data_IF_379939007975
#
_entry.id   IF_379939007975
#
_cell.length_a   1.000
_cell.length_b   1.000
_cell.length_c   1.000
_cell.angle_alpha   90.00
_cell.angle_beta   90.00
_cell.angle_gamma   90.00
#
_symmetry.space_group_name_H-M   'P 1'
#
loop_
_entity.id
_entity.type
_entity.pdbx_description
1 polymer ?
#
# COMPACT_ATOMS: atom_id res chain seq x y z
N UNK A 1 -12.94 -7.10 18.93
CA UNK A 1 -11.84 -6.39 19.05
C UNK A 1 -11.46 -6.41 20.38
N UNK A 2 -12.48 -6.29 21.63
CA UNK A 2 -11.98 -6.62 22.86
C UNK A 2 -11.08 -7.46 23.27
N UNK A 3 -10.65 -9.12 22.68
CA UNK A 3 -9.64 -9.89 22.94
C UNK A 3 -8.13 -9.42 22.21
N UNK A 4 -8.18 -8.93 21.22
CA UNK A 4 -6.95 -8.66 20.42
C UNK A 4 -6.21 -7.33 21.47
N UNK A 5 -7.03 -6.41 22.03
CA UNK A 5 -6.06 -5.31 22.43
C UNK A 5 -6.19 -5.60 24.14
N UNK A 6 -6.84 -6.62 25.02
CA UNK A 6 -5.81 -7.25 26.06
C UNK A 6 -5.41 -7.78 26.00
N UNK A 7 -4.75 -8.67 24.58
CA UNK A 7 -3.67 -9.40 24.41
C UNK A 7 -1.96 -8.22 24.15
N UNK A 8 -2.51 -7.65 23.45
CA UNK A 8 -1.62 -6.31 23.42
C UNK A 8 -1.44 -5.43 24.71
N UNK A 9 -2.01 -4.89 25.80
CA UNK A 9 -1.78 -4.52 26.70
C UNK A 9 -1.01 -5.39 27.92
N UNK A 10 -1.66 -6.42 27.48
CA UNK A 10 -0.28 -7.55 28.16
C UNK A 10 0.32 -7.60 27.72
N UNK A 11 1.10 -8.15 26.55
CA UNK A 11 2.19 -8.14 26.04
C UNK A 11 2.78 -6.85 26.41
N UNK A 12 2.16 -5.81 26.36
CA UNK A 12 2.88 -4.19 26.38
C UNK A 12 3.43 -4.20 28.29
N UNK A 13 2.58 -4.65 28.92
CA UNK A 13 2.74 -4.09 30.35
C UNK A 13 3.92 -5.23 30.96
N UNK A 14 3.78 -6.85 30.11
CA UNK A 14 5.13 -7.36 30.93
C UNK A 14 6.56 -7.61 30.00
N UNK A 15 6.45 -6.71 28.62
CA UNK A 15 7.81 -6.48 27.37
C UNK A 15 7.77 -4.97 27.20
N UNK A 16 8.56 -4.12 28.16
CA UNK A 16 8.70 -2.70 27.77
C UNK A 16 9.33 -2.60 25.98
N UNK A 17 10.02 -3.42 25.98
CA UNK A 17 10.77 -3.14 24.25
C UNK A 17 9.51 -3.21 23.59
N UNK A 18 8.15 -3.92 23.36
CA UNK A 18 7.72 -3.96 22.18
C UNK A 18 6.59 -2.67 22.28
N UNK A 19 6.61 -2.12 23.89
CA UNK A 19 6.22 -0.40 23.72
C UNK A 19 6.76 0.45 23.00
N UNK A 20 8.25 0.24 23.19
CA UNK A 20 9.37 1.59 22.37
C UNK A 20 9.04 1.03 20.83
N UNK A 21 9.09 -0.46 20.58
CA UNK A 21 8.86 -1.04 18.77
C UNK A 21 7.67 -0.06 18.25
N UNK A 22 6.48 -0.17 19.33
CA UNK A 22 5.05 0.08 18.83
C UNK A 22 5.02 1.79 18.79
N UNK A 23 5.61 2.26 19.39
CA UNK A 23 5.51 3.92 19.64
C UNK A 23 6.83 4.50 18.41
N UNK A 24 7.74 4.02 18.29
CA UNK A 24 8.74 4.26 16.57
C UNK A 24 7.97 3.73 16.05
N UNK A 25 7.34 2.92 15.35
CA UNK A 25 6.58 2.87 14.23
C UNK A 25 5.29 3.67 14.42
N UNK A 26 4.71 4.35 15.21
CA UNK A 26 3.43 4.95 15.01
C UNK A 26 4.24 5.96 14.95
N UNK A 27 5.17 7.14 15.71
CA UNK A 27 6.12 8.17 14.98
C UNK A 27 6.08 8.06 13.54
N UNK A 28 7.13 7.12 13.56
CA UNK A 28 7.34 6.98 11.94
C UNK A 28 6.25 6.76 10.81
N UNK A 29 4.89 6.10 11.52
CA UNK A 29 3.60 6.14 10.29
C UNK A 29 2.83 7.93 10.47
N UNK A 30 2.80 8.16 11.45
CA UNK A 30 2.41 9.84 11.77
C UNK A 30 3.59 11.10 10.72
N UNK A 31 4.80 10.42 10.67
CA UNK A 31 5.57 11.11 9.69
C UNK A 31 5.65 10.86 8.14
N UNK A 32 4.76 9.60 7.86
CA UNK A 32 5.14 9.63 6.91
C UNK A 32 3.50 10.08 6.19
N UNK A 33 2.50 9.97 6.86
CA UNK A 33 1.25 10.27 6.51
C UNK A 33 1.40 11.84 6.56
N UNK A 34 2.28 12.58 7.64
CA UNK A 34 2.27 14.27 7.37
C UNK A 34 3.42 14.38 6.00
N UNK A 35 4.14 14.12 5.80
CA UNK A 35 5.15 13.91 4.73
C UNK A 35 4.23 13.73 3.82
N UNK A 36 3.88 12.27 3.77
CA UNK A 36 3.16 12.46 1.89
C UNK A 36 1.88 13.34 1.51
N UNK A 37 1.31 13.85 2.67
CA UNK A 37 0.56 14.52 2.25
C UNK A 37 0.69 16.53 2.56
N UNK A 38 1.86 16.64 2.52
CA UNK A 38 2.70 18.11 2.87
C UNK A 38 3.14 17.56 0.99
N UNK A 39 4.19 16.86 1.14
CA UNK A 39 4.41 16.56 -0.50
C UNK A 39 3.58 16.72 -1.64
N UNK A 40 2.05 15.37 -1.29
CA UNK A 40 1.22 15.85 -2.76
C UNK A 40 0.57 17.11 -2.30
N UNK A 41 0.62 18.01 -1.56
CA UNK A 41 0.14 19.10 -1.43
C UNK A 41 1.14 20.08 -3.00
N UNK A 42 2.70 19.77 -2.34
CA UNK A 42 3.43 20.87 -2.87
C UNK A 42 3.99 20.18 -4.57
N UNK A 43 3.56 18.85 -4.41
CA UNK A 43 3.79 18.52 -6.26
C UNK A 43 2.90 18.63 -6.93
N UNK A 44 1.26 18.10 -6.22
CA UNK A 44 0.15 17.89 -7.22
C UNK A 44 -0.98 19.06 -6.93
N UNK A 45 -0.68 19.87 -6.08
CA UNK A 45 -1.86 20.98 -5.71
C UNK A 45 -1.03 22.36 -6.00
N UNK A 46 0.27 22.58 -5.62
CA UNK A 46 0.99 24.10 -6.02
C UNK A 46 0.41 24.68 -7.22
N UNK A 47 0.23 25.85 -7.32
CA UNK A 47 -0.10 26.43 -8.26
C UNK A 47 0.99 26.65 -8.93
N UNK A 48 1.96 27.25 -8.51
CA UNK A 48 3.06 27.74 -9.43
C UNK A 48 4.27 26.75 -9.46
N UNK A 49 3.75 24.88 -9.45
CA UNK A 49 4.53 23.74 -10.17
C UNK A 49 3.06 23.67 -11.66
N UNK A 50 3.96 22.97 -12.57
CA UNK A 50 3.23 22.43 -13.34
C UNK A 50 1.83 21.62 -13.65
N UNK A 51 0.93 21.44 -14.35
CA UNK A 51 0.17 21.48 -14.57
C UNK A 51 0.11 20.17 -15.76
N UNK A 52 1.17 19.74 -15.84
CA UNK A 52 1.21 18.59 -17.10
C UNK A 52 1.14 17.43 -16.53
N UNK A 53 0.12 16.51 -16.83
CA UNK A 53 -0.12 15.53 -16.66
C UNK A 53 0.70 14.66 -16.44
N UNK A 54 1.92 14.53 -17.39
CA UNK A 54 2.99 13.71 -17.50
C UNK A 54 4.15 13.71 -16.52
N UNK A 55 4.08 15.27 -15.77
CA UNK A 55 4.69 15.74 -14.72
C UNK A 55 4.28 14.64 -13.26
N UNK A 56 2.81 14.78 -13.01
CA UNK A 56 2.14 14.27 -12.05
C UNK A 56 1.96 12.91 -12.14
N UNK A 57 2.13 12.06 -13.12
CA UNK A 57 2.33 10.60 -13.26
C UNK A 57 3.67 10.30 -13.17
N UNK A 58 5.03 11.12 -13.31
CA UNK A 58 5.98 11.09 -13.05
C UNK A 58 6.35 10.86 -11.50
N UNK A 59 5.61 12.27 -10.87
CA UNK A 59 6.03 12.18 -9.54
C UNK A 59 5.40 10.85 -9.23
N UNK A 60 4.20 10.36 -9.05
CA UNK A 60 3.74 8.79 -8.79
C UNK A 60 4.76 7.10 -8.97
N UNK A 61 5.10 7.80 -10.32
CA UNK A 61 5.84 7.00 -10.96
C UNK A 61 7.57 6.59 -9.94
N UNK A 62 7.88 8.13 -9.45
CA UNK A 62 8.99 8.06 -8.65
C UNK A 62 8.77 7.20 -7.05
N UNK A 63 7.66 7.81 -6.63
CA UNK A 63 7.28 7.75 -5.26
C UNK A 63 6.99 6.13 -5.44
N UNK A 64 6.33 5.01 -6.15
CA UNK A 64 5.66 4.14 -5.52
C UNK A 64 7.02 2.87 -6.67
N UNK A 65 7.11 3.54 -7.64
CA UNK A 65 8.15 2.01 -8.19
C UNK A 65 8.97 1.39 -7.74
N UNK A 66 10.07 2.50 -7.16
CA UNK A 66 11.18 1.59 -6.51
C UNK A 66 10.96 1.14 -5.29
N UNK A 67 9.71 1.12 -4.78
CA UNK A 67 8.88 0.05 -3.71
C UNK A 67 8.86 -0.82 -4.20
N UNK A 68 8.34 -1.31 -5.26
CA UNK A 68 8.67 -2.70 -5.81
C UNK A 68 9.42 -3.25 -6.02
N UNK A 69 10.57 -2.53 -6.72
CA UNK A 69 11.71 -2.83 -6.92
C UNK A 69 12.93 -3.14 -6.18
N UNK A 70 12.93 -2.50 -4.91
CA UNK A 70 13.73 -2.49 -3.84
C UNK A 70 13.04 -3.56 -2.66
N UNK A 71 11.72 -3.66 -2.31
CA UNK A 71 11.31 -4.08 -1.40
C UNK A 71 11.90 -5.68 -1.03
N UNK A 72 11.86 -6.54 -2.29
CA UNK A 72 12.65 -8.02 -2.41
C UNK A 72 13.84 -7.89 -1.35
N UNK A 73 14.97 -6.63 -1.66
CA UNK A 73 16.31 -6.98 -1.53
C UNK A 73 16.55 -6.83 0.11
N UNK A 74 15.54 -5.78 0.95
CA UNK A 74 15.37 -5.19 2.15
C UNK A 74 15.45 -6.10 3.15
N UNK A 75 14.88 -7.67 2.81
CA UNK A 75 14.97 -8.59 3.60
C UNK A 75 16.51 -9.17 3.86
N UNK A 76 17.04 -9.43 2.95
CA UNK A 76 18.30 -9.99 2.70
C UNK A 76 19.36 -8.84 3.89
N UNK A 77 19.22 -7.48 3.48
CA UNK A 77 20.11 -6.90 4.75
C UNK A 77 19.71 -6.77 5.70
N UNK A 78 18.44 -6.76 6.45
CA UNK A 78 17.92 -7.19 7.50
C UNK A 78 18.31 -8.72 8.15
N UNK A 79 18.55 -9.39 7.73
CA UNK A 79 19.53 -10.66 8.39
C UNK A 79 20.02 -10.57 8.60
N UNK A 80 21.42 -9.75 8.04
CA UNK A 80 22.76 -10.05 8.66
C UNK A 80 23.06 -8.38 9.19
N UNK A 81 22.02 -7.20 9.29
CA UNK A 81 22.45 -6.18 10.32
C UNK A 81 21.47 -5.87 11.57
N UNK A 82 22.16 -5.42 12.73
CA UNK A 82 21.49 -5.58 13.69
C UNK A 82 20.57 -4.45 13.33
N UNK A 83 19.64 -4.83 13.40
CA UNK A 83 17.78 -3.99 13.25
C UNK A 83 17.93 -2.83 14.14
N UNK A 84 18.48 -2.62 15.30
CA UNK A 84 18.77 -1.36 15.87
C UNK A 84 19.09 -0.45 14.94
N UNK A 85 20.57 -0.67 14.59
CA UNK A 85 21.38 0.37 14.12
C UNK A 85 20.32 0.84 12.36
N UNK A 86 20.30 -0.53 12.34
CA UNK A 86 18.97 -0.31 10.85
C UNK A 86 17.46 0.48 11.25
N UNK A 87 17.42 0.86 12.05
CA UNK A 87 16.18 1.78 12.61
C UNK A 87 16.85 3.10 12.40
N UNK A 88 17.77 3.03 13.37
CA UNK A 88 18.45 4.51 13.79
C UNK A 88 19.17 5.25 12.76
N UNK A 89 20.02 4.52 11.39
CA UNK A 89 19.98 5.27 10.85
C UNK A 89 19.21 5.47 9.66
N UNK A 90 17.91 4.59 9.00
CA UNK A 90 17.21 5.15 8.55
C UNK A 90 16.25 6.36 8.95
N UNK A 91 15.91 6.30 9.96
CA UNK A 91 15.44 7.25 11.04
C UNK A 91 16.29 8.55 10.68
N UNK A 92 17.13 8.46 10.78
CA UNK A 92 18.79 9.72 10.30
C UNK A 92 18.11 10.17 9.18
N UNK A 93 18.74 9.24 8.43
CA UNK A 93 18.27 9.43 6.71
C UNK A 93 17.54 9.88 6.12
N UNK A 94 16.38 9.49 6.96
CA UNK A 94 15.32 10.34 6.65
C UNK A 94 14.25 11.18 7.10
N UNK A 95 15.23 11.83 8.31
CA UNK A 95 14.69 13.31 9.10
C UNK A 95 15.67 14.21 7.85
N UNK A 96 16.97 13.51 7.46
CA UNK A 96 18.21 14.66 6.86
C UNK A 96 17.07 14.65 5.56
N UNK A 97 16.95 13.78 4.66
CA UNK A 97 15.78 13.79 3.16
C UNK A 97 14.65 14.94 3.65
N UNK A 98 13.81 14.32 4.47
CA UNK A 98 12.78 15.75 4.81
C UNK A 98 12.92 17.35 4.97
N UNK A 99 14.14 17.02 5.86
CA UNK A 99 14.46 18.17 5.71
C UNK A 99 15.08 18.90 4.74
N UNK A 100 15.78 18.13 3.93
CA UNK A 100 16.41 18.54 2.76
C UNK A 100 15.05 19.09 1.79
N UNK A 101 14.29 18.11 1.32
CA UNK A 101 12.74 18.57 0.89
C UNK A 101 12.18 20.02 1.35
N UNK A 102 12.23 20.17 2.92
CA UNK A 102 11.87 20.85 3.11
C UNK A 102 12.58 22.20 2.17
N UNK A 103 13.76 22.68 2.62
CA UNK A 103 14.79 23.42 2.55
C UNK A 103 14.63 23.55 0.66
N UNK A 104 14.06 22.27 -0.11
CA UNK A 104 14.47 22.40 -1.67
C UNK A 104 13.01 23.30 -2.06
N UNK A 105 11.86 23.08 -1.37
CA UNK A 105 10.39 24.00 -1.55
C UNK A 105 10.90 25.50 -1.26
N UNK A 106 11.49 25.59 -0.20
CA UNK A 106 11.83 27.01 0.49
C UNK A 106 12.36 27.72 -0.47
N UNK A 107 13.64 26.91 -0.70
CA UNK A 107 14.42 27.80 -1.62
C UNK A 107 14.20 27.78 -3.09
N UNK A 108 13.10 27.53 -3.23
CA UNK A 108 11.87 27.34 -5.09
C UNK A 108 13.02 26.37 -5.90
N UNK A 109 14.07 25.36 -5.48
CA UNK A 109 14.73 24.64 -6.52
C UNK A 109 13.53 23.85 -7.41
N UNK A 110 14.01 23.55 -9.18
CA UNK A 110 13.39 22.91 -9.64
C UNK A 110 13.13 21.80 -9.12
N UNK A 111 11.77 21.44 -10.16
CA UNK A 111 11.12 19.91 -9.44
C UNK A 111 11.94 18.77 -9.43
N UNK A 112 12.97 18.59 -10.49
CA UNK A 112 13.75 17.38 -10.12
C UNK A 112 14.50 16.74 -9.07
N UNK A 113 14.90 17.61 -8.27
CA UNK A 113 15.47 17.67 -6.82
C UNK A 113 14.55 17.51 -5.70
N UNK A 114 13.33 17.76 -5.92
CA UNK A 114 12.59 17.33 -4.71
C UNK A 114 11.97 15.85 -4.78
N UNK A 115 11.87 15.82 -6.37
CA UNK A 115 11.35 14.26 -6.35
C UNK A 115 11.85 13.40 -5.94
N UNK A 116 13.66 13.54 -6.66
CA UNK A 116 14.36 12.52 -6.20
C UNK A 116 14.52 12.34 -4.69
N UNK A 117 15.09 13.61 -3.92
CA UNK A 117 14.61 13.39 -2.26
C UNK A 117 13.73 12.94 -1.76
N UNK A 118 12.46 12.92 -2.43
CA UNK A 118 11.00 13.00 -1.92
C UNK A 118 11.05 10.84 -1.81
N UNK A 119 11.31 10.29 -3.34
CA UNK A 119 11.81 8.72 -3.29
C UNK A 119 12.78 8.29 -2.45
N UNK A 120 14.26 9.16 -1.80
CA UNK A 120 15.08 8.62 -1.26
C UNK A 120 14.16 8.62 0.62
N UNK A 121 13.30 9.69 0.97
CA UNK A 121 12.66 9.57 1.64
C UNK A 121 11.77 8.49 2.07
N UNK A 122 10.89 8.29 1.04
CA UNK A 122 10.04 7.01 1.05
C UNK A 122 10.43 5.70 0.75
N UNK A 123 11.39 5.84 0.27
CA UNK A 123 12.50 4.18 0.09
C UNK A 123 13.04 3.66 1.25
N UNK A 124 13.42 4.65 2.02
CA UNK A 124 14.18 4.92 3.52
C UNK A 124 12.70 4.33 4.86
N UNK A 125 11.77 4.88 4.42
CA UNK A 125 10.34 4.60 5.40
C UNK A 125 10.30 3.10 4.96
N UNK A 126 10.24 2.83 3.92
CA UNK A 126 9.79 1.36 3.14
C UNK A 126 10.77 0.29 4.14
N UNK A 127 12.35 0.58 3.95
CA UNK A 127 13.35 -0.17 4.49
C UNK A 127 12.95 -0.47 6.03
N UNK A 128 12.79 0.84 6.60
CA UNK A 128 12.40 0.89 8.23
C UNK A 128 11.39 0.08 8.68
N UNK A 129 9.81 -0.02 8.03
CA UNK A 129 9.13 -0.31 7.80
C UNK A 129 9.05 -2.00 8.22
N UNK A 130 10.33 -2.39 6.97
CA UNK A 130 10.64 -4.01 6.72
C UNK A 130 11.69 -4.32 8.07
N UNK A 131 12.20 -3.58 8.60
CA UNK A 131 12.95 -3.50 9.56
C UNK A 131 12.61 -4.11 11.02
N UNK A 132 11.24 -2.86 11.19
CA UNK A 132 10.41 -3.35 12.51
C UNK A 132 9.42 -4.44 12.48
N UNK A 133 8.89 -4.64 11.20
CA UNK A 133 8.29 -5.80 10.95
C UNK A 133 9.14 -7.45 10.95
N UNK A 134 10.69 -7.04 10.60
CA UNK A 134 11.38 -8.42 10.86
C UNK A 134 11.70 -8.62 12.74
N UNK A 135 11.48 -6.90 13.44
CA UNK A 135 12.13 -7.37 14.33
C UNK A 135 10.78 -7.56 15.66
N UNK A 136 9.76 -7.65 15.38
CA UNK A 136 8.65 -7.70 16.18
C UNK A 136 8.93 -9.33 16.81
N UNK A 137 9.28 -10.31 16.09
CA UNK A 137 8.96 -11.61 16.30
C UNK A 137 10.32 -11.51 17.88
N UNK A 138 11.24 -10.77 17.83
CA UNK A 138 12.08 -11.05 19.10
C UNK A 138 11.73 -10.08 20.36
N UNK A 139 10.22 -9.63 20.00
CA UNK A 139 9.86 -8.86 21.11
C UNK A 139 8.98 -9.52 21.70
N UNK A 140 8.48 -10.41 21.31
CA UNK A 140 7.27 -11.05 21.34
C UNK A 140 7.63 -12.79 21.43
N UNK A 141 6.12 -13.47 21.94
CA UNK A 141 6.24 -14.60 22.04
C UNK A 141 5.05 -14.89 19.88
N UNK A 142 5.77 -16.26 19.80
CA UNK A 142 4.66 -16.63 18.55
C UNK A 142 3.61 -16.86 18.33
N UNK A 143 3.06 -17.25 19.43
CA UNK A 143 1.83 -17.13 20.06
C UNK A 143 0.55 -15.86 19.91
N UNK A 144 1.43 -14.28 20.26
CA UNK A 144 0.77 -13.28 20.37
C UNK A 144 1.14 -12.28 18.90
N UNK A 145 2.23 -13.19 18.11
CA UNK A 145 2.69 -11.87 16.95
C UNK A 145 1.45 -11.37 16.07
N UNK A 146 0.09 -12.58 15.65
CA UNK A 146 -0.83 -12.09 15.12
C UNK A 146 -1.90 -11.29 15.43
N UNK A 147 -2.08 -11.11 16.58
CA UNK A 147 -3.12 -10.40 17.20
C UNK A 147 -2.48 -8.82 17.95
N UNK A 148 -0.89 -8.48 18.12
CA UNK A 148 -0.08 -7.48 18.36
C UNK A 148 0.18 -6.59 17.05
N UNK A 149 0.34 -7.73 15.93
CA UNK A 149 1.27 -6.81 14.40
C UNK A 149 -0.27 -6.67 13.85
N UNK A 150 -1.54 -6.90 13.91
CA UNK A 150 -2.87 -6.37 13.76
C UNK A 150 -3.33 -5.28 14.11
N UNK A 151 -2.83 -5.32 16.03
CA UNK A 151 -2.89 -3.36 16.46
C UNK A 151 -2.03 -2.69 15.82
N UNK A 152 -0.60 -2.97 15.61
CA UNK A 152 0.08 -2.16 15.43
C UNK A 152 -0.28 -1.71 13.92
N UNK A 153 -0.59 -2.12 12.76
CA UNK A 153 -1.11 -2.04 11.76
C UNK A 153 -2.12 -1.53 11.68
N UNK A 154 -3.33 -1.81 12.50
CA UNK A 154 -4.74 -0.75 12.59
C UNK A 154 -4.62 0.57 13.33
N UNK A 155 -3.40 0.59 14.29
CA UNK A 155 -3.30 2.08 15.14
C UNK A 155 -2.59 2.81 14.36
N UNK A 156 -1.60 1.84 13.66
CA UNK A 156 -0.79 2.82 12.55
C UNK A 156 -1.40 3.37 11.51
N UNK A 157 -2.26 2.92 10.79
CA UNK A 157 -3.09 3.20 9.74
C UNK A 157 -3.75 4.55 10.08
N UNK A 158 -4.53 4.35 11.30
CA UNK A 158 -5.02 5.89 11.85
C UNK A 158 -3.88 6.48 12.05
N UNK A 159 -2.66 6.28 13.19
CA UNK A 159 -1.99 7.52 12.79
C UNK A 159 -1.45 8.19 11.81
N UNK A 160 -1.11 7.53 10.68
CA UNK A 160 -0.98 7.67 9.54
C UNK A 160 -1.96 8.67 9.22
N UNK A 161 -3.19 8.71 8.84
CA UNK A 161 -4.08 9.20 8.43
C UNK A 161 -4.36 11.08 9.61
N UNK A 162 -3.91 10.51 10.65
CA UNK A 162 -3.70 11.64 11.49
C UNK A 162 -2.68 12.50 11.04
N UNK A 163 -1.77 12.08 10.83
CA UNK A 163 -0.52 12.60 10.80
C UNK A 163 -0.41 13.54 9.08
N UNK A 164 -1.36 12.82 7.85
CA UNK A 164 -2.07 13.60 6.88
C UNK A 164 -2.78 14.77 7.28
N UNK A 165 -3.53 14.37 8.05
CA UNK A 165 -5.12 15.62 8.67
C UNK A 165 -3.94 16.39 8.81
N UNK A 166 -2.99 16.11 10.10
CA UNK A 166 -2.33 17.76 10.67
C UNK A 166 -1.19 18.43 9.86
N UNK A 167 -0.74 17.41 8.66
CA UNK A 167 -0.31 18.15 7.41
C UNK A 167 -1.23 19.47 6.87
N UNK A 168 -2.65 18.87 6.41
CA UNK A 168 -3.27 20.03 5.37
C UNK A 168 -3.95 21.02 6.27
N UNK A 169 -3.91 20.83 7.64
CA UNK A 169 -4.42 21.78 8.55
C UNK A 169 -3.11 22.71 8.88
N UNK A 170 -2.02 22.14 8.70
CA UNK A 170 -0.90 22.58 8.79
C UNK A 170 -0.51 23.65 7.46
N UNK A 171 -0.77 23.25 6.24
CA UNK A 171 -0.76 23.67 4.89
C UNK A 171 -1.88 24.72 4.87
N UNK A 172 -3.04 24.82 5.38
CA UNK A 172 -3.66 26.23 5.65
C UNK A 172 -3.30 27.16 6.60
N UNK A 173 -2.32 26.98 7.33
CA UNK A 173 -1.96 28.24 8.59
C UNK A 173 -0.45 28.42 7.76
N UNK A 174 0.13 28.02 7.49
CA UNK A 174 1.31 28.07 6.51
C UNK A 174 1.64 28.78 5.58
N UNK A 175 -0.05 28.69 4.42
CA UNK A 175 -0.08 29.13 3.07
C UNK A 175 0.06 28.59 2.17
N UNK A 176 -0.08 29.72 0.58
CA UNK A 176 -0.34 28.46 -0.44
C UNK A 176 1.40 28.97 -1.08
N UNK A 177 1.44 27.90 -2.13
CA UNK A 177 3.33 28.02 -2.58
C UNK A 177 4.12 27.16 -2.40
N UNK A 178 5.25 27.27 -2.26
CA UNK A 178 6.59 26.42 -2.33
C UNK A 178 6.87 27.02 -0.70
N UNK A 179 6.68 28.12 -0.31
CA UNK A 179 7.30 28.66 0.73
C UNK A 179 6.41 27.53 2.17
N UNK A 180 5.02 27.87 1.95
CA UNK A 180 4.16 27.18 2.95
C UNK A 180 4.28 25.94 2.88
N UNK A 181 4.14 24.98 1.69
CA UNK A 181 4.53 23.69 1.52
C UNK A 181 6.14 23.15 2.23
N UNK A 182 7.00 24.38 1.68
CA UNK A 182 8.20 23.80 2.63
C UNK A 182 8.66 23.55 4.08
N UNK A 183 7.75 24.87 4.58
CA UNK A 183 7.17 25.30 6.26
C UNK A 183 6.65 23.76 6.51
N UNK A 184 5.63 23.26 6.22
CA UNK A 184 4.95 22.24 6.16
C UNK A 184 5.53 20.75 6.51
N UNK A 185 6.55 20.70 5.42
CA UNK A 185 7.48 19.65 5.12
C UNK A 185 8.11 19.66 6.61
N UNK A 186 9.04 20.68 6.89
CA UNK A 186 9.55 20.86 8.34
C UNK A 186 9.07 20.35 9.13
N UNK A 187 7.86 20.23 9.56
CA UNK A 187 7.08 19.93 10.76
C UNK A 187 7.43 18.12 11.09
N UNK A 188 7.28 17.66 10.08
CA UNK A 188 7.42 16.12 9.58
C UNK A 188 9.07 15.63 10.14
N UNK A 189 9.58 16.63 10.71
CA UNK A 189 11.15 16.29 11.12
C UNK A 189 11.30 15.72 12.65
N UNK A 190 10.43 16.22 13.52
CA UNK A 190 9.99 16.34 14.41
C UNK A 190 9.49 15.31 15.29
N UNK A 191 8.58 14.30 14.82
CA UNK A 191 8.43 13.23 15.31
C UNK A 191 9.33 12.48 14.93
N UNK A 192 10.07 12.34 13.44
CA UNK A 192 11.31 11.47 13.12
C UNK A 192 11.91 11.55 14.44
N UNK A 193 12.69 12.65 14.72
CA UNK A 193 13.73 12.89 15.86
C UNK A 193 13.19 12.75 16.74
N UNK A 194 11.90 12.52 17.50
CA UNK A 194 11.72 11.56 18.47
C UNK A 194 11.81 10.32 18.20
N UNK A 195 11.34 9.85 17.33
CA UNK A 195 11.67 8.14 17.19
C UNK A 195 13.21 7.98 16.86
N UNK A 196 13.85 8.76 16.28
CA UNK A 196 15.23 8.18 16.59
C UNK A 196 16.11 8.45 18.18
N UNK A 197 15.62 9.13 18.69
CA UNK A 197 15.95 9.27 19.96
C UNK A 197 15.57 7.67 20.80
N UNK A 198 13.90 7.39 20.83
CA UNK A 198 13.60 5.93 20.74
C UNK A 198 14.44 4.83 20.43
N UNK A 199 14.34 5.39 19.59
CA UNK A 199 15.32 3.52 18.41
C UNK A 199 16.37 3.52 19.23
N UNK A 200 17.18 4.27 19.27
CA UNK A 200 18.73 4.74 20.19
C UNK A 200 18.56 3.65 21.08
N UNK A 201 17.49 4.02 22.25
CA UNK A 201 17.35 3.38 23.63
C UNK A 201 17.16 1.92 23.79
N UNK A 202 16.96 0.81 22.54
CA UNK A 202 17.43 0.13 22.55
C UNK A 202 18.80 -0.76 22.58
N UNK A 203 18.48 -1.94 23.67
CA UNK A 203 19.37 -2.56 23.58
C UNK A 203 20.32 -2.79 22.52
N UNK A 204 21.14 -3.64 22.53
CA UNK A 204 21.61 -4.19 21.18
C UNK A 204 21.90 -5.37 21.05
N UNK A 205 21.63 -5.09 19.92
CA UNK A 205 21.25 -7.07 19.28
C UNK A 205 19.93 -7.33 19.61
N UNK A 206 18.84 -6.85 20.92
CA UNK A 206 17.76 -7.51 21.15
C UNK A 206 16.60 -7.65 19.82
N UNK A 207 16.57 -6.50 19.14
CA UNK A 207 15.96 -6.67 17.49
C UNK A 207 16.34 -7.67 16.63
N UNK A 208 17.08 -8.66 16.92
CA UNK A 208 17.96 -9.41 16.13
C UNK A 208 18.85 -8.48 15.18
N UNK A 209 18.88 -9.48 13.98
CA UNK A 209 19.52 -11.07 13.72
C UNK A 209 20.07 -11.55 15.00
N UNK A 210 19.38 -13.23 15.36
CA UNK A 210 20.33 -13.92 16.21
C UNK A 210 20.83 -15.28 15.72
N UNK A 211 20.73 -14.95 14.12
CA UNK A 211 21.32 -16.10 13.33
C UNK A 211 22.27 -16.24 12.63
N UNK A 212 23.13 -17.71 12.40
CA UNK A 212 24.77 -17.79 11.61
C UNK A 212 24.82 -16.93 10.49
N UNK A 213 23.83 -16.28 9.93
CA UNK A 213 24.30 -15.32 8.92
C UNK A 213 24.56 -13.69 9.33
N UNK A 214 24.65 -13.02 10.73
CA UNK A 214 24.93 -11.97 11.21
C UNK A 214 26.34 -11.48 10.77
N UNK A 215 26.08 -10.15 9.91
CA UNK A 215 27.68 -9.92 9.99
C UNK A 215 28.53 -10.38 8.68
N UNK A 216 28.18 -12.02 7.70
CA UNK A 216 28.19 -12.00 6.40
C UNK A 216 27.82 -10.99 5.70
N UNK A 217 29.24 -11.03 4.28
CA UNK A 217 29.12 -9.75 3.53
C UNK A 217 27.54 -10.16 2.16
N UNK A 218 27.31 -9.57 1.72
CA UNK A 218 26.45 -9.86 1.17
C UNK A 218 26.90 -9.69 -0.35
N UNK A 219 26.63 -10.63 -1.62
CA UNK A 219 27.01 -10.85 -2.55
C UNK A 219 26.06 -10.32 -3.46
N UNK A 220 25.95 -9.02 -3.78
CA UNK A 220 24.42 -8.33 -3.98
C UNK A 220 23.84 -9.02 -5.25
N UNK A 221 24.89 -9.34 -6.58
CA UNK A 221 24.38 -10.22 -7.49
C UNK A 221 23.57 -11.41 -7.49
N UNK A 222 24.52 -12.33 -6.47
CA UNK A 222 24.06 -13.76 -6.49
C UNK A 222 22.54 -13.29 -5.75
N UNK A 223 22.04 -12.71 -4.54
CA UNK A 223 21.11 -12.18 -4.04
C UNK A 223 19.92 -11.44 -4.95
N UNK A 224 20.42 -11.14 -6.21
CA UNK A 224 19.46 -10.06 -6.63
C UNK A 224 19.16 -11.54 -7.90
N UNK A 225 19.91 -12.36 -8.17
CA UNK A 225 19.55 -13.90 -9.08
C UNK A 225 18.80 -14.74 -8.13
N UNK A 226 18.94 -14.81 -7.04
CA UNK A 226 18.01 -15.55 -6.15
C UNK A 226 16.34 -14.99 -5.96
N UNK A 227 16.41 -13.67 -5.92
CA UNK A 227 15.04 -13.13 -5.59
C UNK A 227 14.33 -13.22 -6.97
N UNK A 228 14.94 -12.76 -8.45
CA UNK A 228 14.49 -13.35 -9.87
C UNK A 228 14.16 -14.78 -9.57
N UNK A 229 14.96 -15.52 -9.67
CA UNK A 229 14.41 -16.80 -9.55
C UNK A 229 13.20 -17.17 -8.61
N UNK A 230 12.96 -16.67 -7.57
CA UNK A 230 11.82 -16.70 -6.93
C UNK A 230 10.80 -16.08 -7.31
N UNK A 231 10.85 -15.13 -7.41
CA UNK A 231 9.73 -14.52 -8.39
C UNK A 231 9.24 -14.78 -9.94
N UNK A 232 10.28 -15.82 -10.66
CA UNK A 232 9.63 -16.92 -11.98
C UNK A 232 9.38 -17.97 -11.01
N UNK A 233 9.44 -18.70 -9.80
CA UNK A 233 8.91 -19.66 -9.16
C UNK A 233 7.54 -19.45 -8.44
N UNK A 234 7.18 -18.03 -7.90
CA UNK A 234 6.51 -17.71 -7.52
C UNK A 234 5.09 -17.70 -8.39
N UNK A 235 5.47 -17.07 -9.66
CA UNK A 235 4.62 -17.11 -10.62
C UNK A 235 4.13 -18.47 -11.12
N UNK A 236 4.92 -19.39 -11.79
CA UNK A 236 4.56 -20.67 -11.46
C UNK A 236 3.29 -20.89 -10.93
N UNK A 237 4.05 -21.19 -9.57
CA UNK A 237 3.07 -21.58 -8.35
C UNK A 237 1.80 -20.78 -8.33
N UNK A 238 1.53 -19.19 -8.76
CA UNK A 238 0.21 -18.72 -8.84
C UNK A 238 -0.71 -18.88 -10.05
N UNK A 239 -0.07 -19.40 -10.87
CA UNK A 239 -0.24 -19.73 -12.43
C UNK A 239 -1.14 -21.07 -12.32
N UNK A 240 -0.94 -22.00 -11.01
CA UNK A 240 -1.25 -23.40 -10.99
C UNK A 240 -2.43 -23.74 -10.11
N UNK A 241 -2.49 -22.33 -9.57
CA UNK A 241 -4.05 -22.13 -8.79
C UNK A 241 -4.82 -21.44 -9.49
N UNK A 242 -6.25 -21.94 -10.06
CA UNK A 242 -6.98 -21.09 -10.39
C UNK A 242 -8.06 -19.87 -9.78
N UNK A 243 -8.00 -20.14 -8.21
CA UNK A 243 -8.09 -19.37 -7.63
C UNK A 243 -7.43 -18.02 -7.36
N UNK A 244 -6.05 -18.39 -7.08
CA UNK A 244 -4.67 -17.40 -6.92
C UNK A 244 -4.64 -16.45 -8.95
N UNK A 245 -4.90 -17.21 -9.96
CA UNK A 245 -4.86 -16.75 -10.96
C UNK A 245 -5.87 -15.72 -11.02
N UNK A 246 -6.91 -16.18 -10.93
CA UNK A 246 -8.26 -15.19 -10.59
C UNK A 246 -8.37 -13.70 -10.00
N UNK A 247 -7.57 -13.99 -8.79
CA UNK A 247 -7.26 -13.18 -7.68
C UNK A 247 -6.16 -12.13 -8.54
N UNK A 248 -5.53 -12.23 -9.49
CA UNK A 248 -3.94 -11.51 -9.65
C UNK A 248 -4.46 -10.80 -10.75
N UNK A 249 -5.37 -11.96 -11.91
CA UNK A 249 -6.19 -10.80 -12.84
C UNK A 249 -6.90 -9.79 -12.42
N UNK A 250 -7.93 -10.30 -11.50
CA UNK A 250 -8.96 -8.83 -11.00
C UNK A 250 -8.30 -7.84 -10.39
N UNK A 251 -6.94 -8.40 -9.30
CA UNK A 251 -6.38 -7.36 -8.89
C UNK A 251 -5.30 -6.08 -9.81
N UNK A 252 -4.93 -6.89 -10.80
CA UNK A 252 -4.25 -6.40 -12.05
C UNK A 252 -5.05 -5.55 -12.69
N UNK A 253 -6.53 -5.74 -13.12
CA UNK A 253 -7.13 -4.73 -13.97
C UNK A 253 -7.40 -3.93 -12.72
N UNK A 254 -8.28 -4.02 -11.61
CA UNK A 254 -8.63 -2.92 -10.46
C UNK A 254 -7.42 -1.71 -10.16
N UNK A 255 -5.94 -2.19 -10.00
CA UNK A 255 -4.74 -1.70 -9.82
C UNK A 255 -4.54 -0.62 -10.98
N UNK A 256 -4.60 -0.76 -11.79
CA UNK A 256 -4.66 -0.52 -13.48
C UNK A 256 -5.52 1.03 -13.36
N UNK A 257 -6.90 0.63 -13.29
CA UNK A 257 -7.74 1.34 -13.53
C UNK A 257 -7.44 2.52 -12.73
N UNK A 258 -7.38 1.66 -10.60
CA UNK A 258 -7.32 2.64 -10.12
C UNK A 258 -5.97 3.90 -10.00
N UNK A 259 -5.01 3.71 -10.67
CA UNK A 259 -3.69 4.25 -10.65
C UNK A 259 -4.33 5.75 -12.08
N UNK A 260 -5.27 4.90 -13.26
CA UNK A 260 -5.65 5.63 -14.19
C UNK A 260 -7.03 6.72 -13.09
N UNK A 261 -8.15 6.48 -12.43
CA UNK A 261 -8.56 6.83 -11.79
C UNK A 261 -7.88 8.06 -10.46
N UNK A 262 -7.07 8.01 -10.27
CA UNK A 262 -6.26 8.72 -9.38
C UNK A 262 -5.36 9.87 -10.38
N UNK A 263 -5.46 9.55 -11.05
CA UNK A 263 -4.92 10.55 -12.52
C UNK A 263 -5.94 11.98 -12.53
N UNK A 264 -7.12 10.83 -13.14
CA UNK A 264 -8.27 11.62 -13.22
C UNK A 264 -8.56 12.48 -12.00
N UNK A 265 -8.96 11.95 -10.24
CA UNK A 265 -9.10 12.63 -9.40
C UNK A 265 -8.49 14.00 -9.09
N UNK A 266 -6.73 13.62 -9.43
CA UNK A 266 -5.84 14.85 -9.11
C UNK A 266 -6.45 15.94 -10.40
N UNK A 267 -6.39 15.57 -11.48
CA UNK A 267 -6.47 16.54 -12.79
C UNK A 267 -7.77 17.45 -12.41
N UNK A 268 -8.80 16.83 -12.21
CA UNK A 268 -10.34 17.16 -12.00
C UNK A 268 -10.75 18.28 -11.19
N UNK A 269 -10.16 17.71 -9.78
CA UNK A 269 -9.87 18.60 -8.76
C UNK A 269 -9.19 19.54 -8.83
N UNK A 270 -8.55 20.38 -9.30
CA UNK A 270 -7.56 20.79 -9.55
C UNK A 270 -8.55 22.51 -10.34
N UNK A 271 -9.43 21.54 -11.07
CA UNK A 271 -10.16 22.82 -11.77
C UNK A 271 -11.58 23.14 -10.93
N UNK A 272 -11.88 24.37 -10.68
CA UNK A 272 -13.07 24.31 -10.58
C UNK A 272 -14.49 23.67 -11.18
N UNK A 273 -15.26 23.08 -10.00
CA UNK A 273 -16.47 22.87 -10.61
C UNK A 273 -17.81 23.24 -9.74
N UNK A 274 -18.71 24.55 -11.00
CA UNK A 274 -19.61 25.23 -10.25
C UNK A 274 -20.79 24.33 -9.64
N UNK A 275 -20.55 23.32 -9.90
CA UNK A 275 -21.83 22.18 -10.13
C UNK A 275 -22.17 21.41 -8.46
N UNK A 276 -20.50 21.70 -7.73
CA UNK A 276 -20.08 20.61 -7.07
C UNK A 276 -20.38 21.53 -5.58
N UNK A 277 -20.61 20.69 -4.38
CA UNK A 277 -20.58 21.35 -3.25
C UNK A 277 -19.15 20.75 -2.17
N UNK A 278 -18.23 19.56 -3.15
CA UNK A 278 -17.12 19.22 -2.45
C UNK A 278 -15.77 20.53 -2.65
N UNK A 279 -15.00 20.32 -2.14
CA UNK A 279 -14.19 20.85 -1.80
C UNK A 279 -12.87 20.92 -3.09
N UNK A 280 -12.36 21.67 -3.97
CA UNK A 280 -11.23 21.60 -4.72
C UNK A 280 -10.04 21.05 -4.04
N UNK A 281 -9.01 21.21 -5.00
CA UNK A 281 -7.12 21.17 -4.46
C UNK A 281 -7.39 19.75 -3.66
N UNK A 282 -6.33 19.88 -2.80
CA UNK A 282 -5.68 19.06 -1.83
C UNK A 282 -6.39 19.05 -0.45
N UNK A 283 -7.40 19.75 -0.17
CA UNK A 283 -8.64 19.36 0.38
C UNK A 283 -9.40 18.08 -0.28
N UNK A 284 -10.22 18.49 -1.53
CA UNK A 284 -11.16 17.57 -1.88
C UNK A 284 -10.53 16.22 -2.18
N UNK A 285 -8.63 15.95 -2.74
CA UNK A 285 -8.29 14.72 -3.06
C UNK A 285 -8.38 14.31 -1.66
N UNK A 286 -7.88 15.02 -0.52
CA UNK A 286 -7.81 14.17 0.76
C UNK A 286 -9.12 13.86 1.26
N UNK A 287 -10.16 14.29 0.87
CA UNK A 287 -11.60 13.78 0.67
C UNK A 287 -12.02 12.43 0.08
N UNK A 288 -11.95 12.80 -1.01
CA UNK A 288 -11.66 11.28 -1.81
C UNK A 288 -10.62 10.11 -1.29
N UNK A 289 -9.57 10.06 -1.03
CA UNK A 289 -8.90 9.31 0.01
C UNK A 289 -9.39 8.54 0.85
N UNK A 290 -10.10 9.48 2.15
CA UNK A 290 -10.60 9.45 2.76
C UNK A 290 -12.06 8.52 2.63
N UNK A 291 -13.10 8.60 1.89
CA UNK A 291 -13.73 8.33 1.36
C UNK A 291 -13.70 6.84 0.78
N UNK A 292 -12.97 6.70 0.27
CA UNK A 292 -12.16 5.36 -0.94
C UNK A 292 -12.09 4.14 0.69
N UNK A 293 -11.06 5.36 1.43
CA UNK A 293 -10.68 4.44 2.68
C UNK A 293 -11.89 3.59 3.64
N UNK A 294 -13.23 4.51 3.22
CA UNK A 294 -14.39 4.50 4.58
C UNK A 294 -15.31 3.05 3.52
N UNK A 295 -15.05 3.13 1.94
CA UNK A 295 -15.66 2.11 0.67
C UNK A 295 -14.70 0.56 1.34
N UNK A 296 -13.21 0.88 1.43
CA UNK A 296 -12.56 -0.35 1.77
C UNK A 296 -12.70 -0.59 3.28
N UNK A 297 -13.17 -0.35 4.05
CA UNK A 297 -13.77 -0.61 5.29
C UNK A 297 -15.27 -1.22 4.92
N UNK A 298 -16.10 -0.89 4.38
CA UNK A 298 -17.41 -1.69 4.08
C UNK A 298 -17.07 -2.94 3.50
N UNK A 299 -16.71 -2.73 2.26
CA UNK A 299 -15.67 -3.47 1.68
C UNK A 299 -14.97 -5.03 2.84
N UNK A 300 -14.18 -4.56 3.29
CA UNK A 300 -13.15 -5.71 4.27
C UNK A 300 -14.71 -6.21 5.33
N UNK A 301 -15.61 -5.89 5.52
CA UNK A 301 -16.93 -6.52 6.60
C UNK A 301 -17.95 -7.14 5.09
N UNK A 302 -18.28 -6.71 4.31
CA UNK A 302 -19.17 -7.04 3.32
C UNK A 302 -18.26 -8.68 2.81
N UNK A 303 -16.78 -9.02 2.62
CA UNK A 303 -15.90 -10.01 2.05
C UNK A 303 -16.45 -11.26 2.98
N UNK A 304 -16.07 -11.34 4.33
CA UNK A 304 -16.32 -12.37 5.19
C UNK A 304 -17.50 -12.86 5.16
N UNK A 305 -18.89 -12.15 5.17
CA UNK A 305 -20.14 -12.06 4.80
C UNK A 305 -20.40 -13.02 3.67
N UNK A 306 -19.90 -12.11 2.41
CA UNK A 306 -20.53 -12.50 1.05
C UNK A 306 -19.72 -13.99 0.28
N UNK A 307 -18.42 -14.05 0.69
CA UNK A 307 -17.32 -15.76 0.49
C UNK A 307 -17.73 -16.95 0.85
N UNK A 308 -18.85 -16.85 2.28
CA UNK A 308 -19.28 -18.54 1.96
C UNK A 308 -20.25 -18.80 1.22
N UNK A 309 -21.15 -17.29 0.64
CA UNK A 309 -21.94 -17.69 0.01
C UNK A 309 -22.14 -17.89 -1.47
N UNK A 310 -21.33 -17.23 -2.18
CA UNK A 310 -21.12 -16.82 -3.26
C UNK A 310 -19.93 -17.94 -3.56
N UNK A 311 -18.56 -18.55 -2.60
CA UNK A 311 -17.50 -18.68 -2.89
C UNK A 311 -16.23 -17.69 -3.42
N UNK A 312 -15.25 -17.58 -2.98
CA UNK A 312 -14.15 -16.59 -3.52
C UNK A 312 -14.07 -15.91 -5.32
N UNK A 313 -13.94 -17.02 -5.99
CA UNK A 313 -13.81 -16.91 -7.58
C UNK A 313 -15.29 -15.84 -7.65
N UNK A 314 -16.49 -16.46 -7.49
CA UNK A 314 -17.58 -15.54 -7.42
C UNK A 314 -18.15 -14.14 -7.30
N UNK A 315 -17.16 -13.83 -5.77
CA UNK A 315 -17.03 -12.49 -5.27
C UNK A 315 -16.08 -11.80 -5.64
N UNK A 316 -14.99 -12.65 -6.33
CA UNK A 316 -13.96 -11.49 -7.57
C UNK A 316 -14.49 -10.80 -7.92
N UNK A 317 -15.51 -11.88 -8.96
CA UNK A 317 -16.24 -11.59 -10.11
C UNK A 317 -17.00 -10.65 -9.74
N UNK A 318 -18.12 -11.05 -9.12
CA UNK A 318 -18.87 -9.47 -8.48
C UNK A 318 -18.53 -8.55 -7.94
N UNK A 319 -17.38 -8.09 -7.54
CA UNK A 319 -16.17 -7.47 -7.10
C UNK A 319 -16.28 -6.12 -8.81
N UNK A 320 -15.47 -7.43 -9.74
CA UNK A 320 -15.04 -6.48 -10.87
C UNK A 320 -16.32 -6.13 -11.79
N UNK A 321 -17.00 -7.16 -11.38
CA UNK A 321 -18.38 -6.60 -12.09
C UNK A 321 -19.10 -5.47 -11.48
N UNK A 322 -18.93 -4.90 -10.47
CA UNK A 322 -18.90 -3.64 -9.49
C UNK A 322 -18.30 -2.85 -9.81
N UNK A 323 -16.99 -2.38 -10.03
CA UNK A 323 -16.08 -1.84 -10.29
C UNK A 323 -16.03 -1.40 -11.85
N UNK A 324 -16.58 -2.53 -12.93
CA UNK A 324 -16.65 -2.18 -14.17
C UNK A 324 -17.68 -1.24 -13.88
N UNK A 325 -19.06 -1.51 -13.61
CA UNK A 325 -20.35 -0.37 -13.67
C UNK A 325 -20.17 0.78 -13.29
N UNK A 326 -19.19 0.79 -11.90
CA UNK A 326 -18.71 2.07 -11.76
C UNK A 326 -18.20 2.95 -12.12
N UNK A 327 -17.25 2.31 -13.53
CA UNK A 327 -16.36 2.91 -13.97
C UNK A 327 -17.41 3.34 -15.27
N UNK A 328 -18.78 2.61 -15.43
CA UNK A 328 -19.15 3.12 -16.74
C UNK A 328 -20.02 4.00 -16.62
N UNK A 329 -20.83 3.92 -15.33
CA UNK A 329 -21.90 4.57 -15.03
C UNK A 329 -21.65 6.11 -13.88
N UNK A 330 -20.71 6.30 -13.16
CA UNK A 330 -20.36 7.25 -12.38
C UNK A 330 -18.88 8.43 -12.77
N UNK A 331 -17.98 7.25 -13.04
CA UNK A 331 -16.71 7.39 -13.42
C UNK A 331 -16.98 8.51 -14.74
N UNK A 332 -17.71 8.19 -15.56
CA UNK A 332 -18.16 8.75 -16.78
C UNK A 332 -18.62 10.18 -17.24
N UNK A 333 -19.03 10.31 -15.76
CA UNK A 333 -20.07 11.62 -15.77
C UNK A 333 -18.53 12.51 -15.45
N UNK A 334 -17.76 12.35 -14.63
CA UNK A 334 -16.45 13.25 -14.45
C UNK A 334 -16.58 14.60 -14.01
N UNK A 335 -17.59 14.58 -13.12
CA UNK A 335 -18.00 15.50 -12.22
C UNK A 335 -17.60 15.08 -11.25
N UNK A 336 -16.81 16.03 -10.07
CA UNK A 336 -16.26 15.97 -8.57
C UNK A 336 -16.97 15.25 -7.91
N UNK A 337 -18.65 15.41 -7.88
CA UNK A 337 -19.39 14.07 -6.87
C UNK A 337 -19.32 13.16 -7.18
N UNK A 338 -19.48 12.75 -8.72
CA UNK A 338 -19.74 11.62 -9.16
C UNK A 338 -18.03 10.67 -8.76
N UNK A 339 -16.89 11.29 -9.22
CA UNK A 339 -15.93 11.03 -8.91
C UNK A 339 -15.46 10.83 -7.65
N UNK A 340 -15.94 10.93 -6.27
CA UNK A 340 -15.68 10.58 -4.80
C UNK A 340 -16.94 9.55 -4.50
N UNK A 341 -18.07 9.87 -5.00
CA UNK A 341 -19.06 8.40 -5.36
C UNK A 341 -18.44 7.13 -5.77
N UNK A 342 -18.17 7.17 -6.98
CA UNK A 342 -17.31 6.44 -7.70
C UNK A 342 -16.07 5.59 -6.70
N UNK A 343 -15.42 6.70 -6.24
CA UNK A 343 -13.63 6.49 -5.39
C UNK A 343 -14.23 5.43 -4.13
N UNK A 344 -15.45 5.79 -3.17
CA UNK A 344 -15.98 5.01 -2.76
C UNK A 344 -16.56 3.34 -2.77
N UNK A 345 -17.30 3.10 -4.19
CA UNK A 345 -17.64 2.01 -4.55
C UNK A 345 -16.39 0.98 -5.20
N UNK A 346 -15.30 1.94 -6.15
CA UNK A 346 -14.26 1.44 -6.15
C UNK A 346 -13.31 0.68 -4.83
N UNK A 347 -13.35 1.25 -3.69
CA UNK A 347 -12.88 0.99 -2.59
C UNK A 347 -13.45 -0.28 -2.20
N UNK A 348 -14.86 -0.39 -1.69
CA UNK A 348 -15.73 -1.58 -1.40
C UNK A 348 -15.01 -2.82 -2.47
N UNK A 349 -14.99 -2.59 -3.85
CA UNK A 349 -14.70 -3.46 -4.56
C UNK A 349 -13.12 -3.52 -4.66
N UNK A 350 -11.86 -2.56 -4.32
CA UNK A 350 -10.89 -3.05 -4.28
C UNK A 350 -10.72 -4.25 -3.31
N UNK A 351 -11.15 -3.83 -1.94
CA UNK A 351 -10.79 -5.11 -0.92
C UNK A 351 -11.48 -6.10 -0.91
N UNK A 352 -12.89 -6.10 -1.48
CA UNK A 352 -13.48 -7.20 -1.56
C UNK A 352 -12.38 -8.13 -2.34
N UNK A 353 -11.92 -7.56 -3.62
CA UNK A 353 -11.00 -8.72 -4.45
C UNK A 353 -9.96 -8.72 -3.70
N UNK A 354 -9.34 -7.91 -2.83
CA UNK A 354 -7.87 -8.33 -2.45
C UNK A 354 -8.09 -8.98 -1.35
N UNK A 355 -9.18 -9.18 -0.42
CA UNK A 355 -9.68 -9.75 0.99
C UNK A 355 -9.58 -11.36 0.62
N UNK A 356 -10.13 -11.80 -0.69
CA UNK A 356 -10.60 -12.96 -1.49
C UNK A 356 -9.53 -13.60 -2.42
N UNK A 357 -8.80 -12.78 -2.59
CA UNK A 357 -7.13 -13.28 -3.31
C UNK A 357 -6.38 -13.47 -1.79
N UNK A 358 -6.48 -12.52 -1.04
CA UNK A 358 -5.58 -12.89 -0.07
C UNK A 358 -6.01 -14.37 0.66
N UNK A 359 -6.77 -14.58 0.58
CA UNK A 359 -7.42 -15.79 1.51
C UNK A 359 -6.94 -17.26 0.48
N UNK A 360 -7.69 -16.88 -1.04
CA UNK A 360 -6.92 -17.52 -2.00
C UNK A 360 -5.24 -18.23 -2.05
N UNK A 361 -4.50 -17.24 -1.53
CA UNK A 361 -2.72 -17.70 -1.40
C UNK A 361 -3.08 -17.96 -0.56
N UNK A 362 -3.49 -17.87 0.61
CA UNK A 362 -3.11 -18.12 2.36
C UNK A 362 -3.69 -19.97 1.92
N UNK A 363 -4.68 -20.30 1.31
CA UNK A 363 -5.49 -21.60 0.85
C UNK A 363 -4.60 -22.76 -0.14
N UNK A 364 -4.52 -21.58 -1.41
CA UNK A 364 -4.05 -22.50 -2.19
C UNK A 364 -2.90 -22.57 -2.89
N UNK A 365 -1.60 -21.87 -2.15
CA UNK A 365 -0.23 -21.83 -2.09
C UNK A 365 0.79 -22.90 -0.92
N UNK A 366 1.16 -23.55 -1.33
CA UNK A 366 2.02 -24.36 -0.57
C UNK A 366 3.24 -23.01 0.26
N UNK A 367 3.16 -23.36 1.81
CA UNK A 367 3.46 -22.60 2.52
C UNK A 367 5.27 -22.16 2.06
N UNK A 368 6.28 -22.73 1.68
CA UNK A 368 6.83 -22.15 1.32
C UNK A 368 7.37 -21.56 0.08
N UNK A 369 6.07 -21.03 -0.26
CA UNK A 369 6.29 -20.60 -1.38
C UNK A 369 5.01 -18.97 -1.43
N UNK A 370 3.97 -19.39 -0.41
CA UNK A 370 3.38 -18.03 0.13
C UNK A 370 3.54 -16.57 0.13
N UNK A 371 4.63 -16.70 1.21
CA UNK A 371 5.63 -15.28 0.94
C UNK A 371 6.16 -14.65 -0.39
N UNK A 372 6.47 -15.49 -1.06
CA UNK A 372 7.11 -15.01 -2.32
C UNK A 372 6.28 -14.53 -3.64
N UNK A 373 4.59 -15.22 -3.74
CA UNK A 373 3.47 -14.68 -4.03
C UNK A 373 2.64 -14.04 -3.64
N UNK A 374 3.15 -13.54 -2.34
CA UNK A 374 2.87 -12.06 -2.08
C UNK A 374 3.25 -11.29 -2.13
N UNK A 375 4.87 -10.97 -2.03
CA UNK A 375 5.56 -10.50 -2.89
C UNK A 375 5.26 -9.97 -3.99
N UNK A 376 5.01 -11.07 -4.92
CA UNK A 376 4.52 -11.19 -6.24
C UNK A 376 3.23 -10.47 -6.64
N UNK A 377 2.39 -10.49 -5.65
CA UNK A 377 1.11 -9.73 -5.98
C UNK A 377 1.60 -8.08 -5.54
N UNK A 378 2.09 -7.72 -4.24
CA UNK A 378 2.48 -6.55 -4.17
C UNK A 378 2.95 -5.75 -4.71
N UNK A 379 3.83 -6.22 -5.60
CA UNK A 379 5.00 -5.89 -6.99
C UNK A 379 3.98 -5.56 -8.16
N UNK A 380 3.07 -6.63 -8.82
CA UNK A 380 2.05 -6.42 -9.51
C UNK A 380 1.04 -5.14 -9.46
N UNK A 381 0.86 -5.19 -7.93
CA UNK A 381 0.06 -3.93 -7.55
C UNK A 381 0.35 -2.30 -7.91
N UNK A 382 1.74 -2.14 -7.32
CA UNK A 382 2.17 -1.16 -7.33
C UNK A 382 2.75 -1.05 -9.27
N UNK A 383 3.30 -1.72 -9.64
CA UNK A 383 3.73 -1.67 -10.88
C UNK A 383 2.35 -1.36 -12.05
N UNK A 384 1.28 -1.79 -11.70
CA UNK A 384 -0.20 -1.70 -12.79
C UNK A 384 -0.30 -0.43 -12.37
N UNK A 385 -0.55 0.05 -11.02
CA UNK A 385 -0.70 1.26 -10.22
C UNK A 385 -0.27 2.24 -10.76
N UNK A 386 1.29 2.38 -11.07
CA UNK A 386 1.78 3.46 -11.88
C UNK A 386 2.19 3.28 -12.86
N UNK A 387 2.58 2.32 -13.68
CA UNK A 387 2.35 1.90 -14.83
C UNK A 387 0.73 2.56 -16.13
N UNK A 388 -0.31 2.36 -15.38
CA UNK A 388 -1.24 2.28 -15.77
C UNK A 388 -1.67 4.06 -15.97
N UNK A 389 -1.29 4.79 -14.89
CA UNK A 389 -1.17 5.96 -14.64
C UNK A 389 -0.29 6.74 -15.50
N UNK A 390 0.93 6.12 -15.54
CA UNK A 390 2.21 6.72 -16.99
C UNK A 390 1.31 6.58 -18.20
N UNK A 391 0.95 5.96 -18.40
CA UNK A 391 -0.14 5.18 -19.90
C UNK A 391 -1.01 6.94 -19.95
N UNK A 392 -1.36 6.55 -19.06
CA UNK A 392 -2.76 6.94 -19.47
C UNK A 392 -2.66 9.01 -19.46
N UNK A 393 -1.40 9.47 -18.96
CA UNK A 393 -1.00 10.59 -18.92
C UNK A 393 -0.48 11.04 -19.84
N UNK A 394 -0.19 10.28 -21.15
CA UNK A 394 0.19 10.63 -22.27
C UNK A 394 -0.87 11.23 -23.00
N UNK A 395 -2.23 10.62 -23.07
CA UNK A 395 -3.04 11.07 -23.76
C UNK A 395 -4.47 11.95 -22.71
N UNK A 396 -4.57 11.87 -21.51
CA UNK A 396 -5.04 12.49 -20.91
C UNK A 396 -5.47 13.90 -21.26
N UNK A 397 -6.60 14.44 -21.35
CA UNK A 397 -6.93 16.50 -21.22
C UNK A 397 -6.17 16.94 -20.11
N UNK A 398 -5.68 17.91 -20.07
CA UNK A 398 -5.00 18.36 -18.39
C UNK A 398 -6.45 18.99 -17.57
N UNK A 399 -7.41 18.79 -17.60
CA UNK A 399 -8.87 19.02 -16.77
C UNK A 399 -9.20 17.54 -16.59
N UNK A 400 -8.18 16.42 -16.76
CA UNK A 400 -9.02 14.96 -16.64
C UNK A 400 -10.05 14.90 -17.20
N UNK A 401 -10.79 15.57 -17.73
CA UNK A 401 -11.97 15.20 -18.23
C UNK A 401 -11.44 14.51 -19.97
N UNK A 402 -11.27 12.97 -19.76
CA UNK A 402 -11.10 12.25 -20.96
C UNK A 402 -12.10 10.74 -20.75
N UNK A 403 -12.98 10.76 -22.01
CA UNK A 403 -13.62 9.90 -21.50
C UNK A 403 -13.01 8.43 -22.48
N UNK A 404 -12.06 8.38 -23.74
CA UNK A 404 -11.19 7.48 -23.70
C UNK A 404 -10.62 7.13 -22.97
N UNK A 405 -10.50 7.59 -22.09
CA UNK A 405 -9.53 6.70 -20.74
C UNK A 405 -9.88 6.27 -19.90
N UNK A 406 -11.58 6.84 -19.50
CA UNK A 406 -11.96 6.24 -18.74
C UNK A 406 -13.23 4.81 -19.19
N UNK A 407 -13.44 4.97 -20.69
CA UNK A 407 -13.40 3.30 -21.49
C UNK A 407 -12.61 2.71 -21.72
N UNK A 408 -11.32 2.96 -22.13
CA UNK A 408 -10.22 2.30 -21.44
C UNK A 408 -9.93 0.90 -20.39
N UNK A 409 -10.44 2.10 -19.17
CA UNK A 409 -10.58 1.41 -17.82
C UNK A 409 -11.60 0.66 -17.66
N UNK A 410 -12.71 0.87 -18.04
CA UNK A 410 -14.02 -0.33 -18.74
C UNK A 410 -13.33 -1.42 -19.22
N UNK A 411 -12.82 -0.89 -20.22
CA UNK A 411 -12.59 -2.77 -21.21
C UNK A 411 -11.17 -3.32 -20.54
N UNK A 412 -10.49 -2.84 -19.29
CA UNK A 412 -9.38 -3.62 -18.53
C UNK A 412 -10.54 -4.60 -17.35
N UNK A 413 -11.44 -3.76 -16.99
CA UNK A 413 -12.30 -5.06 -16.33
C UNK A 413 -12.82 -5.79 -17.18
N UNK A 414 -13.52 -5.50 -18.32
CA UNK A 414 -14.16 -6.45 -19.56
C UNK A 414 -13.67 -7.70 -19.57
N UNK A 415 -11.96 -7.06 -19.94
CA UNK A 415 -10.84 -8.37 -20.29
C UNK A 415 -10.49 -9.04 -19.00
N UNK A 416 -10.64 -8.60 -17.71
CA UNK A 416 -10.04 -9.43 -16.75
C UNK A 416 -11.31 -10.28 -16.26
N UNK A 417 -12.49 -9.91 -16.57
CA UNK A 417 -13.56 -10.99 -16.58
C UNK A 417 -13.54 -11.98 -17.36
N UNK A 418 -13.07 -11.79 -19.05
CA UNK A 418 -12.67 -12.64 -19.92
C UNK A 418 -11.59 -13.93 -19.44
N UNK A 419 -10.71 -12.88 -19.22
CA UNK A 419 -9.65 -13.59 -18.49
C UNK A 419 -9.86 -14.73 -17.39
N UNK A 420 -10.34 -14.03 -16.06
CA UNK A 420 -10.95 -15.12 -15.48
C UNK A 420 -11.86 -16.10 -15.65
N UNK A 421 -12.79 -15.89 -16.61
CA UNK A 421 -13.46 -17.38 -17.29
C UNK A 421 -12.47 -18.17 -17.55
N UNK A 422 -11.46 -17.77 -19.05
CA UNK A 422 -10.74 -18.81 -19.93
C UNK A 422 -9.83 -19.19 -18.50
N UNK A 423 -9.33 -18.66 -17.35
CA UNK A 423 -8.87 -19.30 -16.65
C UNK A 423 -9.62 -20.50 -15.72
N UNK A 424 -10.66 -20.06 -15.47
CA UNK A 424 -11.77 -21.13 -15.06
C UNK A 424 -12.34 -22.53 -15.71
N UNK A 425 -11.95 -22.47 -17.22
CA UNK A 425 -12.01 -23.28 -18.43
C UNK A 425 -10.71 -24.21 -18.52
N UNK A 426 -9.62 -24.07 -17.72
CA UNK A 426 -8.63 -24.95 -17.82
C UNK A 426 -8.58 -26.32 -17.33
N UNK A 427 -7.99 -27.14 -17.79
CA UNK A 427 -7.68 -28.36 -17.11
C UNK A 427 -7.31 -27.94 -15.94
N UNK A 428 -8.17 -29.04 -14.65
CA UNK A 428 -7.55 -29.35 -13.49
C UNK A 428 -6.34 -30.03 -12.99
N UNK A 429 -5.27 -29.56 -12.95
CA UNK A 429 -3.92 -30.19 -12.83
C UNK A 429 -3.90 -31.01 -11.39
N UNK A 430 -3.73 -32.41 -11.96
CA UNK A 430 -4.04 -33.52 -10.99
C UNK A 430 -3.46 -33.20 -9.66
N UNK A 431 -5.13 -33.26 -8.54
CA UNK A 431 -4.25 -32.92 -7.04
C UNK A 431 -3.13 -33.90 -6.60
N UNK A 432 -2.55 -33.22 -5.75
CA UNK A 432 -1.06 -33.96 -5.14
C UNK A 432 -1.91 -34.55 -3.82
N UNK A 433 -1.27 -35.95 -3.32
CA UNK A 433 -1.88 -36.82 -2.28
C UNK A 433 -2.28 -35.74 -0.94
N UNK A 434 -1.16 -35.00 -0.75
CA UNK A 434 -1.40 -33.84 0.45
C UNK A 434 -2.38 -32.96 0.28
N UNK A 435 -2.52 -32.69 -0.85
CA UNK A 435 -3.65 -31.57 -1.06
C UNK A 435 -5.22 -32.38 -1.08
N UNK A 436 -5.06 -33.71 -1.38
CA UNK A 436 -6.37 -34.35 -0.99
C UNK A 436 -6.76 -34.71 0.45
N UNK A 437 -5.89 -35.06 0.92
CA UNK A 437 -5.55 -35.31 2.39
C UNK A 437 -6.35 -33.81 3.14
N UNK A 438 -5.27 -32.77 2.99
CA UNK A 438 -6.34 -31.41 3.31
C UNK A 438 -7.73 -31.11 3.38
N UNK A 439 -7.80 -31.52 2.08
CA UNK A 439 -9.28 -31.18 1.56
C UNK A 439 -10.04 -31.95 2.45
N UNK A 440 -9.76 -33.23 2.22
CA UNK A 440 -10.79 -34.44 3.38
C UNK A 440 -10.80 -33.36 5.15
N UNK A 441 -9.62 -33.01 5.37
CA UNK A 441 -9.74 -32.54 7.18
C UNK A 441 -10.72 -31.26 7.09
N UNK A 442 -10.47 -30.60 6.48
CA UNK A 442 -11.12 -29.46 5.96
C UNK A 442 -12.64 -29.65 5.79
N UNK A 443 -13.00 -30.94 4.87
CA UNK A 443 -14.77 -30.95 4.91
C UNK A 443 -14.98 -31.85 6.20
N UNK A 444 -14.11 -32.67 6.60
CA UNK A 444 -14.50 -32.50 8.38
C UNK A 444 -14.75 -32.31 8.83
N UNK A 445 -13.46 -30.90 9.31
CA UNK A 445 -13.59 -29.85 10.29
C UNK A 445 -15.29 -29.39 10.05
N UNK A 446 -15.47 -29.38 9.04
CA UNK A 446 -17.26 -28.20 9.14
C UNK A 446 -18.14 -29.12 8.97
N UNK A 447 -17.85 -30.42 9.06
CA UNK A 447 -19.13 -31.52 9.94
C UNK A 447 -19.00 -31.68 11.48
N UNK A 448 -17.81 -31.06 12.11
CA UNK A 448 -17.82 -30.77 13.91
C UNK A 448 -19.17 -29.49 13.51
N UNK A 449 -20.57 -29.98 14.55
CA UNK A 449 -20.67 -28.87 15.32
C UNK A 449 -20.30 -28.32 16.02
N UNK A 450 -19.87 -26.72 15.99
CA UNK A 450 -19.62 -26.07 17.36
C UNK A 450 -20.39 -26.15 18.12
N UNK A 451 -19.86 -26.52 19.66
CA UNK A 451 -20.36 -26.33 20.77
C UNK A 451 -20.14 -25.40 21.49
#
# INVERSE_FOLDING_TARGET
MTGRIRAFVEAVRHRPPLLRLAVVRWLNQFGDGFFQAALGGAILFNPERNTDPRAIAAGFVLLLLPYSLIGPFVGVLLDRWDRRWVLVWAMIARMVLTGAAGYVLLASVPGPALILIALAAIGTSRFMFAGMSAALPNTIPSTMLVPVNSILVTVGAAVAALGATASISMAALAGAGDTGSGTTVLFAVAPLALGVFLAWGFPARLLGPHGSRAGERVGIMREARAVASGLGTSARAAWSSRGVTAALLALAAHRAVFGINTLIMVLALRTPDPGSVLPGGLAGFGLAVAVTAGGMLVGAVLAPLIVPWLGRTRTIVAAVLLAAATQVMIVSMLGHDALVIAAFLLGIAGQMIKLSGDAAMQIEIADRERGSVFALQDMLFNVLFVGAMAAASISIAPDGRSLPIVIAGAAAYVLAIALIALNEARATPPRTATERAREQLYRWARRLPFR
#
